data_IF_474282164198
#
_entry.id   IF_474282164198
#
_cell.length_a   1.000
_cell.length_b   1.000
_cell.length_c   1.000
_cell.angle_alpha   90.00
_cell.angle_beta   90.00
_cell.angle_gamma   90.00
#
_symmetry.space_group_name_H-M   'P 1'
#
loop_
_entity.id
_entity.type
_entity.pdbx_description
1 polymer ?
#
# COMPACT_ATOMS: atom_id res chain seq x y z
N UNK A 1 -8.21 -16.84 -21.62
CA UNK A 1 -8.30 -17.09 -19.57
C UNK A 1 -9.14 -17.99 -19.23
N UNK A 2 -8.71 -19.28 -18.37
CA UNK A 2 -9.85 -19.98 -18.22
C UNK A 2 -9.70 -20.07 -16.68
N UNK A 3 -11.62 -18.98 -16.23
CA UNK A 3 -11.37 -18.81 -15.12
C UNK A 3 -12.45 -20.20 -14.23
N UNK A 4 -12.37 -20.56 -12.76
CA UNK A 4 -12.36 -21.80 -12.47
C UNK A 4 -13.40 -20.93 -11.03
N UNK A 5 -14.54 -22.13 -10.52
CA UNK A 5 -15.33 -21.75 -9.41
C UNK A 5 -14.48 -22.08 -8.34
N UNK A 6 -13.75 -23.01 -8.34
CA UNK A 6 -12.97 -24.03 -7.05
C UNK A 6 -11.61 -23.14 -6.83
N UNK A 7 -11.49 -22.79 -5.63
CA UNK A 7 -10.04 -22.45 -5.44
C UNK A 7 -8.25 -23.20 -5.98
N UNK A 8 -7.24 -23.24 -5.84
CA UNK A 8 -6.07 -24.06 -5.74
C UNK A 8 -6.21 -23.98 -4.35
N UNK A 9 -5.08 -25.21 -4.31
CA UNK A 9 -5.49 -26.14 -2.69
C UNK A 9 -4.45 -25.02 -1.73
N UNK A 10 -3.69 -24.53 -2.14
CA UNK A 10 -2.67 -23.04 -1.18
C UNK A 10 -3.42 -22.03 -0.49
N UNK A 11 -3.80 -21.58 -1.31
CA UNK A 11 -4.33 -20.20 -1.14
C UNK A 11 -5.45 -19.45 -2.58
N UNK A 12 -6.40 -18.73 -1.99
CA UNK A 12 -7.81 -18.48 -2.77
C UNK A 12 -7.14 -17.30 -4.04
N UNK A 13 -6.24 -17.03 -4.00
CA UNK A 13 -5.93 -15.98 -4.98
C UNK A 13 -4.58 -16.58 -5.86
N UNK A 14 -5.53 -17.79 -6.62
CA UNK A 14 -3.72 -18.60 -7.55
C UNK A 14 -4.33 -18.61 -8.40
N UNK A 15 -3.04 -18.49 -9.59
CA UNK A 15 -3.09 -18.78 -10.58
C UNK A 15 -2.19 -19.82 -11.53
N UNK A 16 -2.52 -20.12 -12.58
CA UNK A 16 -1.67 -21.82 -13.43
C UNK A 16 -1.45 -20.81 -14.56
N UNK A 17 -0.43 -20.64 -15.04
CA UNK A 17 0.58 -20.32 -16.51
C UNK A 17 0.59 -21.52 -17.28
N UNK A 18 0.47 -21.86 -17.93
CA UNK A 18 0.73 -22.47 -19.25
C UNK A 18 1.39 -21.94 -20.53
N UNK A 19 2.61 -22.65 -20.73
CA UNK A 19 3.32 -22.33 -21.86
C UNK A 19 3.32 -23.24 -23.34
N UNK A 20 3.17 -23.35 -24.30
CA UNK A 20 2.72 -24.35 -25.03
C UNK A 20 3.50 -24.50 -26.68
N UNK A 21 4.06 -25.49 -27.14
CA UNK A 21 5.00 -25.12 -28.47
C UNK A 21 3.79 -26.32 -29.06
N UNK A 22 2.67 -25.65 -29.80
CA UNK A 22 1.61 -26.62 -30.32
C UNK A 22 0.78 -27.47 -29.63
N UNK A 23 1.26 -28.51 -29.74
CA UNK A 23 0.03 -29.29 -28.39
C UNK A 23 0.93 -29.68 -27.51
N UNK A 24 2.23 -29.78 -27.75
CA UNK A 24 2.95 -30.12 -26.43
C UNK A 24 2.92 -28.83 -25.19
N UNK A 25 2.90 -29.12 -24.29
CA UNK A 25 2.92 -28.10 -22.76
C UNK A 25 4.52 -28.21 -22.54
N UNK A 26 5.18 -27.05 -22.82
CA UNK A 26 6.33 -27.01 -22.30
C UNK A 26 6.38 -26.60 -20.95
N UNK A 27 6.03 -25.63 -20.42
CA UNK A 27 6.12 -25.08 -19.22
C UNK A 27 4.73 -25.18 -18.36
N UNK A 28 4.87 -25.51 -16.68
CA UNK A 28 3.87 -24.94 -16.36
C UNK A 28 4.35 -24.12 -14.89
N UNK A 29 3.19 -23.47 -14.86
CA UNK A 29 3.86 -22.81 -12.73
C UNK A 29 2.44 -22.07 -12.44
N UNK A 30 2.47 -22.36 -10.90
CA UNK A 30 1.65 -22.12 -10.47
C UNK A 30 1.98 -20.89 -9.36
N UNK A 31 1.10 -19.61 -9.48
CA UNK A 31 1.35 -18.37 -8.68
C UNK A 31 0.26 -18.02 -7.74
N UNK A 32 0.08 -17.27 -6.76
CA UNK A 32 -0.41 -17.29 -5.22
C UNK A 32 0.07 -15.59 -4.94
N UNK A 33 -1.20 -14.84 -5.27
CA UNK A 33 -0.85 -13.78 -4.30
C UNK A 33 -1.41 -13.83 -3.15
N UNK A 34 -0.61 -13.22 -2.49
CA UNK A 34 -0.21 -13.95 -0.77
C UNK A 34 -0.64 -12.14 0.32
N UNK A 35 -1.31 -11.39 -0.83
CA UNK A 35 -1.72 -9.82 -0.38
C UNK A 35 -0.42 -8.82 -0.40
N UNK A 36 -1.04 -7.61 -0.05
CA UNK A 36 -0.34 -6.98 -0.45
C UNK A 36 0.44 -6.18 -1.82
N UNK A 37 0.00 -7.29 -3.17
CA UNK A 37 1.02 -7.13 -3.78
C UNK A 37 2.30 -7.77 -4.58
N UNK A 38 2.25 -8.89 -3.12
CA UNK A 38 3.28 -9.71 -2.84
C UNK A 38 2.54 -10.63 -3.81
N UNK A 39 3.61 -11.85 -4.22
CA UNK A 39 3.53 -12.64 -5.40
C UNK A 39 4.63 -14.33 -4.93
N UNK A 40 3.70 -15.60 -4.94
CA UNK A 40 5.02 -16.72 -4.66
C UNK A 40 4.46 -17.64 -5.30
N UNK A 41 5.50 -18.34 -5.83
CA UNK A 41 4.94 -19.66 -6.32
C UNK A 41 5.05 -20.79 -5.64
N UNK A 42 4.33 -22.30 -6.58
CA UNK A 42 3.76 -23.00 -5.17
C UNK A 42 5.09 -23.69 -4.67
N UNK A 43 5.86 -24.13 -5.03
CA UNK A 43 7.15 -24.29 -4.28
C UNK A 43 7.72 -23.70 -3.12
N UNK A 44 7.51 -22.31 -3.49
CA UNK A 44 7.86 -21.13 -1.99
C UNK A 44 6.73 -21.00 -1.32
N UNK A 45 5.40 -21.21 -1.47
CA UNK A 45 4.63 -21.44 -0.30
C UNK A 45 4.45 -21.51 0.84
N UNK A 46 4.62 -20.71 1.75
CA UNK A 46 4.93 -20.96 3.62
C UNK A 46 5.89 -20.82 3.50
N UNK A 47 7.21 -21.12 2.73
CA UNK A 47 8.24 -20.80 3.26
C UNK A 47 8.72 -19.85 3.51
N UNK A 48 9.78 -19.24 5.02
CA UNK A 48 10.13 -18.07 5.41
C UNK A 48 11.69 -17.65 4.09
N UNK A 49 11.67 -16.51 3.97
CA UNK A 49 13.03 -16.14 2.54
C UNK A 49 14.26 -15.81 3.54
N UNK A 50 15.37 -17.03 3.41
CA UNK A 50 15.65 -17.09 3.85
C UNK A 50 16.95 -15.77 4.33
N UNK A 51 16.64 -14.84 3.78
CA UNK A 51 17.70 -12.99 3.76
C UNK A 51 17.35 -12.77 4.91
N UNK A 52 17.30 -12.80 5.90
CA UNK A 52 17.38 -11.74 6.78
C UNK A 52 17.95 -10.75 6.52
N UNK A 53 17.28 -9.28 6.35
CA UNK A 53 18.14 -8.49 5.81
C UNK A 53 18.79 -7.48 7.45
N UNK A 54 20.28 -7.33 7.59
CA UNK A 54 20.66 -6.77 8.40
C UNK A 54 20.62 -5.21 8.64
N UNK A 55 19.83 -5.05 9.49
CA UNK A 55 19.91 -3.70 10.37
C UNK A 55 20.24 -3.48 11.42
N UNK A 56 20.24 -2.56 11.60
CA UNK A 56 20.90 -2.07 12.83
C UNK A 56 19.83 -2.00 14.24
N UNK A 57 18.67 -2.27 14.23
CA UNK A 57 17.28 -2.10 15.26
C UNK A 57 16.39 -3.28 14.53
N UNK A 58 16.47 -4.61 14.06
CA UNK A 58 15.91 -5.66 13.99
C UNK A 58 14.66 -5.57 15.05
N UNK A 59 13.45 -5.49 14.79
CA UNK A 59 12.36 -6.06 15.46
C UNK A 59 11.38 -7.22 15.04
N UNK A 60 10.31 -7.83 15.95
CA UNK A 60 9.38 -8.83 15.46
C UNK A 60 8.22 -8.46 16.58
N UNK A 61 8.43 -7.56 17.03
CA UNK A 61 6.86 -7.26 17.66
C UNK A 61 7.42 -5.76 18.12
N UNK A 62 6.16 -5.25 18.73
CA UNK A 62 5.47 -3.95 19.09
C UNK A 62 6.71 -3.70 19.76
N UNK A 63 6.88 -4.87 21.15
CA UNK A 63 7.46 -4.46 22.55
C UNK A 63 8.90 -4.12 22.22
N UNK A 64 9.68 -5.13 21.31
CA UNK A 64 10.97 -4.93 21.14
C UNK A 64 11.39 -3.27 20.29
N UNK A 65 10.31 -3.38 19.15
CA UNK A 65 10.75 -1.94 18.79
C UNK A 65 10.64 -0.60 19.65
N UNK A 66 9.76 -0.60 20.80
CA UNK A 66 9.92 0.47 22.28
C UNK A 66 11.08 0.07 22.51
N UNK A 67 11.24 -1.03 23.38
CA UNK A 67 12.82 -0.96 24.08
C UNK A 67 13.56 -0.53 22.93
N UNK A 68 13.90 -0.42 22.17
CA UNK A 68 15.08 -0.04 21.44
C UNK A 68 14.60 1.55 21.43
N UNK A 69 13.59 1.91 20.93
CA UNK A 69 13.62 3.48 21.39
C UNK A 69 13.76 4.23 22.99
N UNK A 70 13.35 3.12 23.93
CA UNK A 70 13.84 3.73 25.04
C UNK A 70 15.31 4.21 25.56
N UNK A 71 16.01 2.75 25.28
CA UNK A 71 17.16 2.47 25.06
C UNK A 71 17.78 3.74 24.10
N UNK A 72 17.86 3.38 23.33
CA UNK A 72 18.52 4.75 22.18
C UNK A 72 17.87 6.24 22.22
N UNK A 73 16.75 6.48 22.97
CA UNK A 73 16.77 7.89 22.93
C UNK A 73 15.70 8.45 21.66
N UNK A 74 16.31 7.30 20.38
CA UNK A 74 15.37 7.73 19.13
C UNK A 74 13.87 7.81 18.90
N UNK A 75 13.60 8.26 18.48
CA UNK A 75 12.23 8.71 17.97
C UNK A 75 12.05 6.75 17.58
N UNK A 76 10.31 6.41 17.12
CA UNK A 76 10.24 5.36 16.33
C UNK A 76 10.38 5.65 14.83
N UNK A 77 10.36 7.17 14.54
CA UNK A 77 10.82 7.30 12.95
C UNK A 77 12.36 7.97 12.85
N UNK A 78 12.50 8.39 13.84
CA UNK A 78 14.21 8.14 14.15
C UNK A 78 14.98 6.63 13.54
N UNK A 79 14.61 5.72 14.94
CA UNK A 79 14.83 4.02 14.31
C UNK A 79 14.81 3.68 13.47
N UNK A 80 13.70 3.67 12.71
CA UNK A 80 13.05 3.21 11.54
C UNK A 80 14.45 3.67 10.49
N UNK A 81 14.14 5.05 10.27
CA UNK A 81 14.99 5.84 9.26
C UNK A 81 16.55 5.00 9.03
N UNK A 82 16.94 5.25 10.20
CA UNK A 82 18.14 4.57 10.60
C UNK A 82 18.46 2.87 10.10
N UNK A 83 17.45 2.14 10.45
CA UNK A 83 17.59 0.67 9.02
C UNK A 83 17.51 0.91 7.91
N UNK A 84 16.40 1.61 7.31
CA UNK A 84 15.98 2.14 5.92
C UNK A 84 18.16 3.03 5.42
N UNK A 85 18.41 3.40 6.08
CA UNK A 85 19.78 3.94 5.59
C UNK A 85 20.87 2.62 5.75
N UNK A 86 20.76 1.52 6.43
CA UNK A 86 21.35 0.69 6.29
C UNK A 86 21.31 -0.28 4.91
N UNK A 87 20.06 0.01 4.64
CA UNK A 87 19.64 -0.89 3.21
C UNK A 87 19.46 -0.03 1.70
N UNK A 88 19.58 1.13 2.05
CA UNK A 88 19.22 2.66 1.04
C UNK A 88 20.18 3.91 1.52
N UNK A 89 20.32 4.81 0.09
CA UNK A 89 21.10 5.78 0.38
C UNK A 89 19.87 6.81 1.03
N UNK A 90 19.99 7.95 1.72
CA UNK A 90 19.02 8.81 2.13
C UNK A 90 18.49 9.34 0.91
N UNK A 91 19.13 9.87 -0.48
CA UNK A 91 18.75 10.62 -1.75
C UNK A 91 17.42 9.29 -2.44
N UNK A 92 17.63 7.85 -2.18
CA UNK A 92 17.14 6.77 -2.59
C UNK A 92 15.39 7.05 -1.78
N UNK A 93 16.07 7.09 -0.63
CA UNK A 93 15.09 6.88 0.03
C UNK A 93 13.49 8.54 0.47
N UNK A 94 14.25 9.57 0.18
CA UNK A 94 13.76 11.06 0.17
C UNK A 94 12.82 10.60 -1.36
N UNK A 95 13.42 10.22 -2.80
CA UNK A 95 12.81 10.45 -4.17
C UNK A 95 11.54 9.61 -3.46
N UNK A 96 11.95 8.35 -3.02
CA UNK A 96 10.99 6.98 -3.22
C UNK A 96 9.47 7.54 -2.24
N UNK A 97 10.03 8.34 -1.06
CA UNK A 97 8.52 9.41 -0.28
C UNK A 97 7.97 10.17 -1.37
N UNK A 98 8.74 10.78 -2.19
CA UNK A 98 8.36 11.83 -2.66
C UNK A 98 7.61 11.13 -4.27
N UNK A 99 8.11 10.05 -4.68
CA UNK A 99 6.96 9.36 -5.67
C UNK A 99 5.81 9.08 -5.10
N UNK A 100 5.78 8.56 -3.52
CA UNK A 100 4.50 7.68 -3.34
C UNK A 100 3.76 8.91 -2.91
N UNK A 101 3.96 10.02 -2.38
CA UNK A 101 3.13 11.03 -2.00
C UNK A 101 2.07 11.76 -3.51
N UNK A 102 3.85 11.90 -4.84
CA UNK A 102 3.08 12.66 -5.76
C UNK A 102 1.67 11.61 -6.47
N UNK A 103 2.30 10.35 -6.47
CA UNK A 103 0.72 9.39 -6.79
C UNK A 103 -0.66 9.32 -5.87
N UNK A 104 -0.41 9.42 -4.86
CA UNK A 104 -1.80 9.96 -3.68
C UNK A 104 -1.90 10.92 -3.78
N UNK A 105 -0.92 11.94 -4.33
CA UNK A 105 -1.82 13.66 -4.29
C UNK A 105 -2.84 13.32 -5.78
N UNK A 106 -2.05 12.82 -6.46
CA UNK A 106 -2.99 13.07 -8.02
C UNK A 106 -3.93 12.09 -7.94
N UNK A 107 -4.38 10.82 -7.02
CA UNK A 107 -5.64 10.80 -6.69
C UNK A 107 -6.66 11.84 -6.44
N UNK A 108 -6.42 12.52 -5.62
CA UNK A 108 -7.45 13.60 -4.98
C UNK A 108 -7.49 14.61 -6.19
N UNK A 109 -7.09 15.16 -7.20
CA UNK A 109 -7.49 16.04 -7.94
C UNK A 109 -8.65 15.55 -8.52
N UNK A 110 -9.58 16.65 -8.67
CA UNK A 110 -10.54 16.47 -9.65
C UNK A 110 -10.15 15.64 -10.78
N UNK A 111 -10.96 14.36 -11.13
CA UNK A 111 -11.30 14.12 -12.24
C UNK A 111 -11.67 14.83 -13.48
N UNK A 112 -11.13 16.08 -14.01
CA UNK A 112 -11.75 16.96 -14.71
C UNK A 112 -11.57 15.97 -16.38
N UNK A 113 -12.10 15.46 -16.36
CA UNK A 113 -12.55 14.95 -17.72
C UNK A 113 -13.33 13.15 -17.77
N UNK A 114 -14.48 13.08 -18.38
CA UNK A 114 -15.87 11.76 -18.58
C UNK A 114 -16.43 12.14 -17.33
N UNK A 115 -17.11 13.01 -17.55
CA UNK A 115 -18.48 12.59 -16.34
C UNK A 115 -19.32 12.37 -17.17
N UNK A 116 -19.92 10.64 -17.44
CA UNK A 116 -20.53 10.34 -17.73
C UNK A 116 -21.65 8.90 -17.34
N UNK A 117 -21.29 9.39 -15.65
CA UNK A 117 -21.96 8.67 -14.80
C UNK A 117 -22.24 9.15 -13.38
N UNK A 118 -23.04 9.45 -13.20
CA UNK A 118 -24.16 10.53 -12.04
C UNK A 118 -22.81 10.39 -11.20
N UNK A 119 -22.61 12.12 -11.07
CA UNK A 119 -21.86 12.55 -9.78
C UNK A 119 -22.92 12.38 -8.40
N UNK A 120 -22.31 11.63 -7.57
CA UNK A 120 -23.08 11.28 -6.08
C UNK A 120 -22.89 12.76 -5.29
N UNK A 121 -23.90 12.88 -4.76
CA UNK A 121 -23.89 14.59 -4.28
C UNK A 121 -23.01 14.76 -2.83
N UNK A 122 -21.65 15.20 -3.83
CA UNK A 122 -21.17 15.40 -2.21
C UNK A 122 -21.52 16.96 -1.34
N UNK A 123 -21.74 17.12 -0.17
CA UNK A 123 -21.89 17.30 0.73
C UNK A 123 -21.73 18.97 0.23
N UNK A 124 -22.75 19.96 0.39
CA UNK A 124 -22.99 21.56 0.86
C UNK A 124 -22.76 21.61 1.77
N UNK A 125 -21.22 22.11 2.04
CA UNK A 125 -21.12 22.50 3.38
C UNK A 125 -20.12 23.77 3.03
N UNK A 126 -20.28 25.36 2.35
CA UNK A 126 -20.14 26.17 2.62
C UNK A 126 -21.36 27.74 2.81
N UNK A 127 -20.94 28.48 3.21
CA UNK A 127 -21.77 29.67 3.19
C UNK A 127 -23.14 30.02 3.43
N UNK A 128 -23.47 30.27 4.65
CA UNK A 128 -24.00 31.31 5.70
C UNK A 128 -23.66 31.46 7.04
N UNK A 129 -22.31 32.55 6.54
CA UNK A 129 -22.25 33.30 7.63
C UNK A 129 -21.79 34.92 6.69
N UNK A 130 -23.01 35.54 7.36
CA UNK A 130 -22.62 36.76 6.17
C UNK A 130 -24.38 38.06 6.34
N UNK A 131 -24.21 38.84 6.91
CA UNK A 131 -25.16 39.71 6.99
C UNK A 131 -26.63 39.53 7.08
N UNK A 132 -26.84 40.13 8.41
CA UNK A 132 -28.11 40.75 8.71
C UNK A 132 -27.81 41.81 9.90
N UNK A 133 -27.11 43.16 10.09
CA UNK A 133 -27.35 44.22 10.81
C UNK A 133 -28.51 44.88 11.01
N UNK A 134 -29.01 45.16 12.06
CA UNK A 134 -29.91 46.27 12.55
C UNK A 134 -31.24 46.63 11.67
N UNK A 135 -31.94 46.70 12.38
CA UNK A 135 -33.24 47.47 12.21
C UNK A 135 -34.02 47.21 13.26
N UNK A 136 -35.21 47.09 14.70
CA UNK A 136 -35.07 48.34 15.17
C UNK A 136 -37.04 48.58 14.96
N UNK A 137 -37.34 48.94 16.26
CA UNK A 137 -38.88 49.35 16.28
C UNK A 137 -39.28 47.87 17.24
N UNK A 138 -39.56 48.26 18.71
CA UNK A 138 -41.01 49.02 18.89
C UNK A 138 -42.17 48.23 19.03
N UNK A 139 -42.89 47.42 19.89
CA UNK A 139 -43.63 47.85 21.18
C UNK A 139 -43.63 46.92 21.80
#
# INVERSE_FOLDING_TARGET
>A
MRFRSDNLPLHENGMTIHAWAGEKEIYCKTYYSIGGGFIVDEEHFGKENANELQVPYPFKSAQEMLAYCKETGLSLSGMVMQNELALHSKKEIEDYFANVWQNHARLYRPRDEHRGRAAWPAARTASRLGAASSAGGQR
#
